data_IF_695667474953
#
_entry.id   IF_695667474953
#
_cell.length_a   1.000
_cell.length_b   1.000
_cell.length_c   1.000
_cell.angle_alpha   90.00
_cell.angle_beta   90.00
_cell.angle_gamma   90.00
#
_symmetry.space_group_name_H-M   'P 1'
#
loop_
_entity.id
_entity.type
_entity.pdbx_description
1 polymer ?
#
# COMPACT_ATOMS: atom_id res chain seq x y z
N UNK A 1 -3.14 -81.85 -7.17
CA UNK A 1 -3.24 -81.06 -8.84
C UNK A 1 -4.84 -80.77 -9.12
N UNK A 2 -4.84 -79.43 -9.60
CA UNK A 2 -6.23 -79.44 -10.44
C UNK A 2 -7.39 -79.61 -10.86
N UNK A 3 -8.28 -78.82 -10.95
CA UNK A 3 -8.60 -77.74 -11.74
C UNK A 3 -10.01 -77.43 -11.64
N UNK A 4 -10.74 -76.42 -11.28
CA UNK A 4 -12.32 -76.06 -11.76
C UNK A 4 -12.94 -76.59 -12.53
N UNK A 5 -14.38 -76.13 -12.68
CA UNK A 5 -14.47 -74.75 -13.47
C UNK A 5 -15.82 -73.92 -12.34
N UNK A 6 -15.78 -72.88 -13.63
CA UNK A 6 -16.45 -71.30 -12.89
C UNK A 6 -17.48 -71.52 -13.60
N UNK A 7 -19.05 -70.73 -13.02
CA UNK A 7 -19.82 -70.49 -13.91
C UNK A 7 -20.50 -68.86 -12.82
N UNK A 8 -20.35 -68.01 -13.40
CA UNK A 8 -20.96 -66.83 -12.92
C UNK A 8 -22.08 -66.45 -12.83
N UNK A 9 -22.80 -65.91 -11.94
CA UNK A 9 -24.04 -64.89 -11.64
C UNK A 9 -24.11 -63.80 -10.73
N UNK A 10 -25.02 -63.01 -11.72
CA UNK A 10 -24.73 -61.04 -10.96
C UNK A 10 -25.36 -60.72 -9.40
N UNK A 11 -24.58 -59.55 -9.43
CA UNK A 11 -25.18 -58.96 -8.26
C UNK A 11 -26.32 -57.74 -8.49
N UNK A 12 -27.05 -57.74 -7.46
CA UNK A 12 -28.64 -56.97 -7.98
C UNK A 12 -28.33 -55.04 -8.01
N UNK A 13 -29.19 -54.69 -9.04
CA UNK A 13 -29.26 -52.97 -9.40
C UNK A 13 -29.57 -52.33 -8.30
N UNK A 14 -29.03 -51.48 -7.98
CA UNK A 14 -29.83 -50.24 -7.53
C UNK A 14 -29.17 -49.06 -8.63
N UNK A 15 -30.76 -48.12 -9.14
CA UNK A 15 -30.38 -47.29 -9.50
C UNK A 15 -30.78 -46.28 -8.35
N UNK A 16 -30.03 -45.13 -9.01
CA UNK A 16 -30.56 -43.45 -9.17
C UNK A 16 -30.76 -42.71 -7.84
N UNK A 17 -29.83 -41.90 -7.90
CA UNK A 17 -29.81 -40.25 -7.34
C UNK A 17 -29.32 -39.99 -6.16
N UNK A 18 -27.77 -40.14 -6.01
CA UNK A 18 -27.58 -38.50 -4.87
C UNK A 18 -26.67 -37.83 -5.65
N UNK A 19 -26.94 -36.77 -6.51
CA UNK A 19 -25.79 -36.29 -7.36
C UNK A 19 -25.12 -35.06 -5.64
N UNK A 20 -23.71 -35.77 -5.74
CA UNK A 20 -22.82 -35.17 -4.55
C UNK A 20 -23.24 -33.19 -5.70
N UNK A 21 -23.09 -32.21 -4.47
CA UNK A 21 -22.93 -30.84 -5.17
C UNK A 21 -21.44 -30.81 -6.09
N UNK A 22 -20.83 -30.52 -7.05
CA UNK A 22 -20.15 -29.65 -7.51
C UNK A 22 -18.40 -29.26 -7.11
N UNK A 23 -17.92 -29.84 -6.15
CA UNK A 23 -16.71 -29.68 -6.14
C UNK A 23 -16.31 -28.01 -6.39
N UNK A 24 -16.18 -27.24 -5.14
CA UNK A 24 -15.48 -25.63 -5.27
C UNK A 24 -14.43 -26.18 -6.25
N UNK A 25 -13.75 -25.38 -7.41
CA UNK A 25 -13.15 -25.14 -7.95
C UNK A 25 -11.50 -25.23 -6.99
N UNK A 26 -10.63 -25.96 -6.96
CA UNK A 26 -9.25 -26.17 -6.19
C UNK A 26 -8.44 -25.17 -6.53
N UNK A 27 -8.50 -24.60 -5.62
CA UNK A 27 -7.37 -23.07 -5.52
C UNK A 27 -6.15 -23.83 -6.11
N UNK A 28 -5.65 -23.74 -7.01
CA UNK A 28 -4.02 -23.49 -7.15
C UNK A 28 -3.22 -23.82 -5.94
N UNK A 29 -2.07 -24.92 -5.56
CA UNK A 29 -1.27 -24.89 -4.63
C UNK A 29 -0.31 -23.51 -4.83
N UNK A 30 0.36 -23.47 -6.02
CA UNK A 30 0.89 -22.14 -6.84
C UNK A 30 0.58 -20.79 -6.27
N UNK A 31 -0.46 -20.68 -5.27
CA UNK A 31 -1.04 -19.66 -5.23
C UNK A 31 -0.17 -18.47 -3.57
N UNK A 32 0.30 -19.82 -2.78
CA UNK A 32 0.87 -19.50 -1.76
C UNK A 32 2.72 -19.74 -1.54
N UNK A 33 2.79 -19.18 -3.09
CA UNK A 33 4.49 -19.18 -2.95
C UNK A 33 4.48 -18.04 -3.42
N UNK A 34 5.38 -16.86 -2.78
CA UNK A 34 5.55 -15.68 -2.38
C UNK A 34 7.21 -15.44 -3.24
N UNK A 35 7.60 -16.45 -3.84
CA UNK A 35 8.94 -16.52 -4.35
C UNK A 35 7.88 -16.09 -6.05
N UNK A 36 8.59 -15.08 -6.59
CA UNK A 36 8.19 -14.82 -8.16
C UNK A 36 8.18 -16.21 -9.12
N UNK A 37 8.14 -17.09 -9.29
CA UNK A 37 8.21 -18.43 -10.00
C UNK A 37 7.16 -18.69 -10.80
N UNK A 38 6.16 -18.03 -10.94
CA UNK A 38 5.00 -18.05 -11.66
C UNK A 38 4.77 -16.72 -12.58
N UNK A 39 5.34 -16.84 -13.31
CA UNK A 39 5.83 -15.78 -14.75
C UNK A 39 3.94 -15.63 -15.08
N UNK A 40 2.99 -15.08 -14.09
CA UNK A 40 1.98 -14.19 -14.41
C UNK A 40 1.40 -13.19 -15.06
N UNK A 41 2.29 -12.78 -16.04
CA UNK A 41 1.65 -11.32 -16.81
C UNK A 41 0.71 -10.65 -15.87
N UNK A 42 -0.25 -11.19 -15.31
CA UNK A 42 -1.97 -10.72 -14.71
C UNK A 42 -1.33 -9.91 -13.53
N UNK A 43 -0.10 -10.31 -12.64
CA UNK A 43 -0.58 -9.57 -11.61
C UNK A 43 0.86 -8.72 -11.88
N UNK A 44 1.52 -8.42 -13.17
CA UNK A 44 2.34 -7.32 -13.42
C UNK A 44 1.57 -6.29 -14.37
N UNK A 45 0.65 -6.69 -14.89
CA UNK A 45 -0.27 -5.75 -15.49
C UNK A 45 -1.18 -4.99 -14.18
N UNK A 46 -1.64 -5.35 -13.55
CA UNK A 46 -2.80 -5.47 -12.29
C UNK A 46 -1.81 -4.16 -11.44
N UNK A 47 0.00 -4.68 -11.29
CA UNK A 47 0.71 -3.79 -10.54
C UNK A 47 0.85 -2.35 -11.59
N UNK A 48 1.10 -2.66 -12.99
CA UNK A 48 1.10 -1.40 -13.58
C UNK A 48 -0.12 -0.70 -13.63
N UNK A 49 -1.23 -1.13 -13.71
CA UNK A 49 -2.02 -0.27 -13.08
C UNK A 49 -2.69 0.17 -12.58
N UNK A 50 -1.78 -0.26 -11.01
CA UNK A 50 -2.17 -0.07 -9.78
C UNK A 50 -0.82 1.17 -9.30
N UNK A 51 0.22 0.87 -10.04
CA UNK A 51 1.69 1.63 -10.01
C UNK A 51 0.58 2.91 -10.72
N UNK A 52 0.25 3.13 -12.38
CA UNK A 52 -0.28 4.12 -13.09
C UNK A 52 -1.58 5.20 -12.08
N UNK A 53 -2.36 3.97 -11.84
CA UNK A 53 -3.57 4.42 -10.53
C UNK A 53 -3.21 5.41 -9.89
N UNK A 54 -2.04 5.11 -9.01
CA UNK A 54 -1.53 5.62 -8.29
C UNK A 54 -1.12 6.90 -8.77
N UNK A 55 0.62 6.58 -9.59
CA UNK A 55 0.70 8.03 -10.07
C UNK A 55 -0.10 9.01 -10.82
N UNK A 56 -1.06 8.53 -11.12
CA UNK A 56 -2.19 9.73 -11.81
C UNK A 56 -3.04 9.93 -10.99
N UNK A 57 -3.41 9.43 -9.58
CA UNK A 57 -3.95 9.75 -8.64
C UNK A 57 -3.00 10.93 -8.17
N UNK A 58 -1.38 10.91 -7.74
CA UNK A 58 -0.27 11.68 -7.79
C UNK A 58 0.15 12.88 -8.34
N UNK A 59 -0.56 12.37 -9.90
CA UNK A 59 -0.56 13.78 -10.84
C UNK A 59 -1.42 14.73 -10.43
N UNK A 60 -1.64 16.03 -10.67
CA UNK A 60 -2.88 16.90 -10.19
C UNK A 60 -4.14 16.64 -10.90
N UNK A 61 -4.84 16.09 -10.57
CA UNK A 61 -6.30 15.90 -10.56
C UNK A 61 -6.89 17.01 -11.56
N UNK A 62 -7.66 17.13 -12.09
CA UNK A 62 -8.41 17.87 -12.87
C UNK A 62 -9.61 18.03 -11.95
N UNK A 63 -9.79 18.88 -11.07
CA UNK A 63 -11.04 19.07 -10.14
C UNK A 63 -11.30 18.54 -9.12
N UNK A 64 -10.78 18.07 -8.09
CA UNK A 64 -11.45 18.02 -6.75
C UNK A 64 -10.72 18.30 -5.06
N UNK A 65 -10.82 19.38 -4.47
CA UNK A 65 -10.23 19.38 -3.56
C UNK A 65 -8.68 19.30 -3.05
N UNK A 66 -7.96 18.88 -4.34
CA UNK A 66 -6.41 18.73 -4.20
C UNK A 66 -5.45 20.27 -4.69
N UNK A 67 -6.02 21.15 -4.86
CA UNK A 67 -5.35 22.27 -5.52
C UNK A 67 -5.93 23.87 -4.87
N UNK A 68 -6.32 23.33 -3.47
CA UNK A 68 -6.15 24.66 -3.06
C UNK A 68 -4.61 24.84 -2.68
N UNK A 69 -4.35 26.06 -2.98
CA UNK A 69 -3.10 26.79 -2.12
C UNK A 69 -3.69 26.47 -1.27
N UNK A 70 -2.64 26.00 -0.33
CA UNK A 70 -2.76 26.02 1.57
C UNK A 70 -2.84 27.86 2.19
N UNK A 71 -3.67 27.96 2.62
CA UNK A 71 -3.71 29.33 3.92
C UNK A 71 -2.58 29.52 4.66
N UNK A 72 -2.65 30.66 4.43
CA UNK A 72 -1.14 31.51 5.34
C UNK A 72 -1.25 30.61 7.07
N UNK A 73 -2.52 30.63 7.53
CA UNK A 73 -2.80 30.09 8.48
C UNK A 73 -2.39 28.44 8.57
N UNK A 74 -2.99 27.81 7.56
CA UNK A 74 -2.43 26.47 7.03
C UNK A 74 -1.02 26.11 7.40
N UNK A 75 0.04 26.88 6.14
CA UNK A 75 1.17 26.62 6.06
C UNK A 75 1.91 26.84 7.80
N UNK A 76 1.24 27.98 8.17
CA UNK A 76 1.84 28.15 9.74
C UNK A 76 1.82 27.11 10.58
N UNK A 77 0.26 26.40 10.81
CA UNK A 77 0.22 25.11 11.75
C UNK A 77 1.11 24.15 11.02
N UNK A 78 1.38 23.76 10.08
CA UNK A 78 2.54 22.73 9.34
C UNK A 78 3.47 22.93 10.94
N UNK A 79 3.91 23.91 11.01
CA UNK A 79 5.07 24.05 11.89
C UNK A 79 5.14 23.76 13.43
N UNK A 80 3.95 24.22 13.49
CA UNK A 80 3.31 23.38 15.15
C UNK A 80 3.56 22.11 15.76
N UNK A 81 3.02 21.03 14.89
CA UNK A 81 3.19 20.11 14.72
C UNK A 81 3.72 19.45 13.49
N UNK A 82 4.32 18.04 13.65
CA UNK A 82 4.06 16.81 11.85
C UNK A 82 2.63 16.59 12.08
N UNK A 83 2.06 16.16 12.82
CA UNK A 83 0.63 15.39 12.91
C UNK A 83 -0.07 16.28 11.79
N UNK A 84 -0.14 17.68 11.87
CA UNK A 84 -0.59 19.39 11.63
C UNK A 84 -0.53 19.06 9.97
N UNK A 85 0.54 18.56 9.69
CA UNK A 85 1.65 18.62 8.55
C UNK A 85 0.90 17.88 7.78
N UNK A 86 0.97 16.32 8.10
CA UNK A 86 0.20 15.12 7.91
C UNK A 86 -1.21 14.96 7.24
N UNK A 87 -1.98 15.44 8.38
CA UNK A 87 -3.21 15.86 8.47
C UNK A 87 -3.54 17.02 7.18
N UNK A 88 -2.55 17.90 6.75
CA UNK A 88 -3.28 18.55 5.68
C UNK A 88 -2.89 17.60 4.29
N UNK A 89 -3.65 17.87 3.43
CA UNK A 89 -3.44 17.10 1.90
C UNK A 89 -2.44 18.17 0.90
N UNK A 90 -2.60 19.39 1.14
CA UNK A 90 -1.33 20.02 0.71
C UNK A 90 -0.02 19.88 1.78
N UNK A 91 0.03 19.68 2.73
CA UNK A 91 0.49 19.80 4.03
C UNK A 91 1.85 18.47 2.89
N UNK A 92 1.48 17.83 2.68
CA UNK A 92 1.53 16.53 2.58
C UNK A 92 2.33 16.56 1.39
N UNK A 93 1.60 16.73 0.55
CA UNK A 93 1.91 17.34 -1.44
C UNK A 93 3.18 18.13 -1.01
N UNK A 94 3.44 18.85 -0.05
CA UNK A 94 4.38 19.83 -0.50
C UNK A 94 6.00 19.02 0.40
N UNK A 95 5.33 18.62 1.19
CA UNK A 95 6.52 17.56 2.25
C UNK A 95 7.20 16.43 1.17
N UNK A 96 6.10 16.26 0.70
CA UNK A 96 6.69 15.29 -0.76
C UNK A 96 7.56 15.20 -1.69
N UNK A 97 7.06 16.58 -1.97
CA UNK A 97 8.04 17.87 -3.05
C UNK A 97 9.56 17.78 -2.11
N UNK A 98 9.39 18.36 -1.02
CA UNK A 98 10.93 18.12 -0.64
C UNK A 98 11.52 16.65 -0.35
N UNK A 99 11.22 15.78 0.02
CA UNK A 99 11.80 14.90 -0.06
C UNK A 99 12.03 14.07 -1.00
N UNK A 100 11.08 14.64 -2.05
CA UNK A 100 12.09 14.06 -3.71
C UNK A 100 12.97 15.08 -3.75
N UNK A 101 13.29 16.40 -3.41
CA UNK A 101 14.91 16.61 -3.60
C UNK A 101 15.63 16.23 -3.10
N UNK A 102 15.33 15.30 -2.08
CA UNK A 102 16.16 14.44 -0.99
C UNK A 102 16.43 13.07 -1.09
N UNK A 103 15.84 12.68 -2.46
CA UNK A 103 15.59 11.23 -2.41
C UNK A 103 14.75 10.55 -1.31
N UNK A 104 14.35 10.65 -0.69
CA UNK A 104 13.92 10.15 -0.16
C UNK A 104 12.25 9.84 0.38
N UNK A 105 11.51 10.28 -0.67
CA UNK A 105 9.71 10.05 -1.41
C UNK A 105 9.00 8.88 -1.15
N UNK A 106 9.91 8.26 -0.96
CA UNK A 106 9.35 6.57 -0.87
C UNK A 106 9.20 6.41 0.66
N UNK A 107 9.67 6.96 1.63
CA UNK A 107 8.83 7.35 2.86
C UNK A 107 7.59 7.79 2.71
N UNK A 108 7.20 9.04 2.30
CA UNK A 108 5.53 9.50 2.25
C UNK A 108 5.09 8.83 1.63
N UNK A 109 5.62 7.81 0.21
CA UNK A 109 4.35 7.45 -0.68
C UNK A 109 4.29 5.89 0.57
N UNK A 110 5.11 5.09 1.31
CA UNK A 110 4.92 4.29 1.54
C UNK A 110 4.00 4.29 2.80
N UNK A 111 3.71 5.56 3.48
CA UNK A 111 2.77 5.98 4.31
C UNK A 111 1.83 6.23 4.37
N UNK A 112 1.51 6.84 2.69
CA UNK A 112 -0.11 6.88 1.90
C UNK A 112 -0.42 5.54 1.51
N UNK A 113 0.00 4.69 1.38
CA UNK A 113 -0.07 3.46 0.89
C UNK A 113 -0.82 2.62 2.23
N UNK A 114 0.14 2.87 2.89
CA UNK A 114 -0.49 1.91 4.32
C UNK A 114 -2.04 2.97 4.72
N UNK A 115 -2.09 4.15 5.06
CA UNK A 115 -3.60 4.60 4.89
C UNK A 115 -4.76 4.16 4.00
N UNK A 116 -4.27 3.97 2.60
CA UNK A 116 -5.22 3.48 1.88
C UNK A 116 -5.18 1.88 1.43
N UNK A 117 -4.47 1.44 2.46
CA UNK A 117 -5.06 0.00 2.82
C UNK A 117 -5.93 0.02 3.97
N UNK A 118 -5.57 0.92 5.24
CA UNK A 118 -6.74 1.33 6.59
C UNK A 118 -7.72 1.40 5.94
N UNK A 119 -8.20 2.03 4.92
CA UNK A 119 -9.35 2.56 4.42
C UNK A 119 -10.09 1.14 3.77
N UNK A 120 -10.14 0.51 3.13
CA UNK A 120 -10.07 -0.88 2.85
C UNK A 120 -11.13 -1.34 3.50
N UNK A 121 -11.92 -1.63 3.35
CA UNK A 121 -13.29 -2.58 4.04
C UNK A 121 -13.31 -4.11 2.82
N UNK A 122 -12.53 -4.70 1.65
CA UNK A 122 -13.21 -5.32 1.13
C UNK A 122 -11.50 -6.00 1.12
N UNK A 123 -11.83 -7.24 1.46
CA UNK A 123 -10.73 -8.42 2.29
C UNK A 123 -9.81 -8.77 0.79
N UNK A 124 -10.50 -9.00 -0.07
CA UNK A 124 -9.65 -9.22 -1.76
C UNK A 124 -9.00 -8.26 -2.05
N UNK A 125 -9.06 -6.76 -2.13
CA UNK A 125 -8.82 -5.76 -2.11
C UNK A 125 -7.22 -5.27 -1.12
N UNK A 126 -7.61 -5.94 0.01
CA UNK A 126 -6.62 -5.58 0.96
C UNK A 126 -5.51 -6.90 0.77
N UNK A 127 -5.79 -7.80 0.81
CA UNK A 127 -4.89 -8.90 -0.07
C UNK A 127 -3.89 -9.07 -0.87
N UNK A 128 -4.44 -7.90 -1.93
CA UNK A 128 -4.02 -7.52 -3.13
C UNK A 128 -3.37 -5.89 -2.61
N UNK A 129 -3.75 -5.04 -2.71
CA UNK A 129 -3.23 -3.85 -1.76
C UNK A 129 -1.91 -4.29 -1.18
N UNK A 130 -2.21 -5.14 -0.01
CA UNK A 130 -0.73 -5.75 0.61
C UNK A 130 0.39 -6.33 0.21
N UNK A 131 -0.20 -6.85 -0.64
CA UNK A 131 0.66 -7.53 -1.42
C UNK A 131 2.16 -6.27 -2.55
N UNK A 132 1.25 -5.65 -3.02
CA UNK A 132 1.80 -4.66 -3.70
C UNK A 132 2.62 -3.29 -2.84
N UNK A 133 2.35 -3.29 -1.37
CA UNK A 133 2.76 -2.43 -0.72
C UNK A 133 4.12 -3.19 -0.46
N UNK A 134 4.09 -4.61 -0.14
CA UNK A 134 4.89 -5.51 0.74
C UNK A 134 6.15 -4.80 -0.63
N UNK A 135 6.07 -5.69 -1.63
CA UNK A 135 6.59 -5.99 -2.89
C UNK A 135 7.24 -4.52 -3.20
N UNK A 136 6.51 -3.07 -3.00
CA UNK A 136 7.08 -2.23 -3.61
C UNK A 136 8.13 -1.60 -2.47
N UNK A 137 7.59 -1.27 -0.82
CA UNK A 137 8.33 -0.62 -0.28
C UNK A 137 8.93 -1.66 0.97
N UNK A 138 8.42 -2.96 1.14
CA UNK A 138 9.34 -4.17 1.80
C UNK A 138 10.39 -4.91 1.71
N UNK A 139 10.16 -5.25 0.36
CA UNK A 139 10.98 -5.82 -0.33
C UNK A 139 12.61 -5.77 -0.32
N UNK A 140 13.50 -6.28 0.03
CA UNK A 140 14.95 -5.83 -0.03
C UNK A 140 15.48 -5.69 -1.53
N UNK A 141 14.37 -6.40 -2.69
CA UNK A 141 14.75 -6.65 -4.21
C UNK A 141 14.09 -4.76 -4.67
N UNK A 142 13.52 -4.02 -3.78
CA UNK A 142 12.50 -3.07 -4.26
C UNK A 142 13.02 -1.80 -4.68
N UNK A 143 13.46 -1.00 -5.52
CA UNK A 143 14.38 -0.21 -5.57
C UNK A 143 13.01 1.11 -4.75
N UNK A 144 12.40 1.26 -4.28
CA UNK A 144 11.84 2.00 -3.13
C UNK A 144 11.71 1.42 -2.18
N UNK A 145 13.00 0.44 -1.26
CA UNK A 145 12.72 -0.01 -0.47
C UNK A 145 12.91 1.22 0.80
N UNK A 146 12.03 1.02 1.79
CA UNK A 146 11.78 2.00 3.02
C UNK A 146 13.08 1.24 4.17
N UNK A 147 13.61 2.24 4.94
CA UNK A 147 14.36 1.59 5.70
C UNK A 147 13.93 1.14 7.02
N UNK A 148 13.43 -0.21 7.31
CA UNK A 148 13.15 -0.66 8.60
C UNK A 148 13.71 -1.81 9.25
N UNK A 149 13.64 -1.54 10.82
CA UNK A 149 14.13 -2.64 11.35
C UNK A 149 14.07 -3.58 11.23
N UNK A 150 15.41 -4.76 11.60
CA UNK A 150 14.23 -6.27 11.10
C UNK A 150 13.46 -6.78 11.97
N UNK A 151 13.33 -6.70 13.23
CA UNK A 151 12.41 -6.80 13.31
C UNK A 151 10.55 -7.02 13.03
N UNK A 152 10.68 -5.03 12.21
CA UNK A 152 9.61 -4.50 12.14
C UNK A 152 9.54 -5.89 10.70
N UNK A 153 10.43 -5.65 10.09
CA UNK A 153 10.24 -6.32 8.76
C UNK A 153 10.01 -8.34 9.22
N UNK A 154 10.75 -9.09 10.18
CA UNK A 154 10.61 -9.71 10.70
C UNK A 154 8.57 -9.64 11.00
N UNK A 155 8.41 -8.98 11.59
CA UNK A 155 6.63 -8.68 11.86
C UNK A 155 5.98 -8.42 10.67
N UNK A 156 6.45 -8.13 9.41
CA UNK A 156 5.43 -7.83 8.20
C UNK A 156 5.40 -9.56 7.45
N UNK A 157 6.84 -9.86 7.95
CA UNK A 157 6.66 -11.27 7.02
C UNK A 157 6.05 -12.25 7.23
N UNK A 158 5.44 -12.58 8.92
CA UNK A 158 4.81 -12.79 9.72
C UNK A 158 3.33 -12.94 8.97
N UNK A 159 2.88 -11.59 9.59
CA UNK A 159 1.63 -11.12 9.15
C UNK A 159 1.02 -11.42 7.15
N UNK A 160 1.88 -11.31 7.09
CA UNK A 160 1.97 -11.01 5.23
C UNK A 160 1.47 -13.00 4.58
N UNK A 161 1.29 -13.70 5.54
CA UNK A 161 0.54 -14.98 5.69
C UNK A 161 -1.16 -14.72 5.70
N UNK A 162 -1.96 -13.52 6.19
CA UNK A 162 -3.14 -13.79 5.99
C UNK A 162 -3.19 -11.75 6.25
N UNK A 163 -2.95 -11.03 5.23
CA UNK A 163 -2.77 -10.00 5.37
C UNK A 163 -3.86 -9.36 5.51
N UNK A 164 -3.89 -8.06 6.46
CA UNK A 164 -4.78 -7.12 7.19
C UNK A 164 -5.11 -5.82 6.87
N UNK A 165 -5.61 -4.87 6.90
CA UNK A 165 -5.70 -3.48 6.94
C UNK A 165 -4.35 -3.07 7.90
N UNK A 166 -4.39 -3.73 9.06
CA UNK A 166 -3.01 -3.57 9.98
C UNK A 166 -1.70 -3.91 9.73
N UNK A 167 -1.37 -4.89 8.48
CA UNK A 167 -0.51 -5.33 8.71
C UNK A 167 0.84 -4.63 8.61
N UNK A 168 0.94 -3.14 8.17
CA UNK A 168 1.91 -2.47 8.10
C UNK A 168 1.74 -1.47 9.34
N UNK A 169 0.85 -1.51 10.26
CA UNK A 169 0.47 -0.26 11.44
C UNK A 169 2.16 -0.13 12.09
N UNK A 170 2.99 -1.05 12.46
CA UNK A 170 4.53 -1.20 12.98
C UNK A 170 5.30 -0.53 12.33
N UNK A 171 5.53 -0.67 10.81
CA UNK A 171 6.72 0.01 9.79
C UNK A 171 6.01 1.67 9.10
N UNK A 172 4.39 1.61 9.43
CA UNK A 172 4.14 3.07 9.19
C UNK A 172 4.65 3.68 10.31
N UNK A 173 4.14 3.30 11.47
CA UNK A 173 4.65 4.04 12.61
C UNK A 173 6.30 4.01 12.86
N UNK A 174 6.91 3.79 12.07
CA UNK A 174 8.28 3.47 12.25
C UNK A 174 8.99 4.46 10.83
N UNK A 175 8.43 4.26 10.12
CA UNK A 175 8.74 5.83 9.12
C UNK A 175 8.28 6.76 9.07
N UNK A 176 6.79 7.15 10.00
CA UNK A 176 6.39 8.18 10.26
C UNK A 176 7.53 8.90 11.54
N UNK A 177 8.07 8.09 12.71
CA UNK A 177 8.60 8.60 13.69
C UNK A 177 10.26 8.88 12.68
N UNK A 178 10.61 8.26 11.69
CA UNK A 178 12.48 8.91 10.45
C UNK A 178 11.51 10.06 9.95
N UNK A 179 10.70 10.40 9.26
CA UNK A 179 10.35 11.34 8.64
C UNK A 179 10.14 12.63 10.00
N UNK A 180 9.92 12.64 10.50
CA UNK A 180 9.27 12.98 11.78
C UNK A 180 10.76 13.58 12.74
N UNK A 181 11.81 12.85 12.48
CA UNK A 181 12.43 13.27 13.94
C UNK A 181 13.79 13.68 12.50
N UNK A 182 14.22 13.37 11.45
CA UNK A 182 15.26 13.44 10.97
C UNK A 182 14.69 14.51 9.40
N UNK A 183 13.61 14.47 8.88
CA UNK A 183 13.64 15.26 7.23
C UNK A 183 12.12 16.66 7.88
N UNK A 184 11.47 16.44 8.57
CA UNK A 184 10.63 17.50 9.04
C UNK A 184 10.81 18.46 9.86
N UNK A 185 11.94 18.64 10.44
CA UNK A 185 13.06 19.71 10.77
C UNK A 185 13.93 20.32 9.98
N UNK A 186 14.24 19.99 8.65
CA UNK A 186 14.89 20.44 7.38
C UNK A 186 14.01 20.71 6.44
N UNK A 187 12.91 20.34 6.23
CA UNK A 187 11.24 21.03 5.80
C UNK A 187 11.22 22.49 6.27
N UNK A 188 11.09 22.33 7.62
CA UNK A 188 10.86 23.15 7.99
C UNK A 188 11.79 24.38 8.05
N UNK A 189 13.25 24.45 7.20
CA UNK A 189 14.52 25.15 7.14
C UNK A 189 14.31 25.41 5.93
N UNK A 190 13.76 24.93 4.97
CA UNK A 190 13.74 24.88 3.93
C UNK A 190 13.40 25.34 2.79
N UNK A 191 14.16 26.06 1.69
CA UNK A 191 13.51 27.06 0.96
C UNK A 191 12.01 26.73 0.34
N UNK A 192 11.74 25.82 0.40
CA UNK A 192 10.49 25.52 -0.06
C UNK A 192 9.14 25.59 0.95
N UNK A 193 9.62 25.72 2.11
CA UNK A 193 8.45 26.51 3.33
C UNK A 193 8.87 27.13 3.26
N UNK A 194 9.67 28.45 3.49
CA UNK A 194 10.26 29.54 3.41
C UNK A 194 9.09 30.46 2.54
N UNK A 195 9.19 30.07 1.25
CA UNK A 195 8.64 30.83 0.54
C UNK A 195 7.18 30.61 0.35
N UNK A 196 6.30 29.43 0.64
CA UNK A 196 4.75 29.57 0.93
C UNK A 196 4.53 30.62 1.98
N UNK A 197 5.39 30.85 3.25
CA UNK A 197 5.11 31.64 4.46
C UNK A 197 5.35 33.11 4.16
N UNK A 198 6.21 33.76 2.70
CA UNK A 198 5.98 34.69 1.87
C UNK A 198 5.03 35.05 1.18
N UNK A 199 4.31 34.44 0.64
CA UNK A 199 3.46 34.05 -0.35
C UNK A 199 1.91 34.67 0.69
N UNK A 200 2.10 34.14 1.52
CA UNK A 200 1.04 34.19 2.52
C UNK A 200 1.17 35.56 3.23
N UNK A 201 2.56 36.49 3.25
CA UNK A 201 2.04 37.95 3.79
C UNK A 201 1.86 38.77 2.75
N UNK A 202 2.18 38.69 1.72
CA UNK A 202 1.87 39.63 0.70
C UNK A 202 -0.18 40.15 0.44
N UNK A 203 -1.10 39.43 1.08
CA UNK A 203 -1.77 39.19 0.97
C UNK A 203 -2.89 40.05 1.97
N UNK A 204 -1.72 40.63 3.17
CA UNK A 204 -2.45 41.73 4.10
C UNK A 204 -1.91 42.96 4.10
N UNK A 205 -2.17 43.43 2.94
CA UNK A 205 -1.61 45.02 2.85
C UNK A 205 -2.77 45.43 1.79
N UNK A 206 -4.16 44.97 1.67
CA UNK A 206 -5.10 45.62 0.68
C UNK A 206 -6.55 46.08 0.90
N UNK A 207 -5.82 46.13 2.68
CA UNK A 207 -7.46 46.68 2.98
C UNK A 207 -6.77 48.21 3.60
N UNK A 208 -7.07 48.91 3.30
CA UNK A 208 -6.93 50.63 3.96
C UNK A 208 -7.73 51.27 3.36
#
# INVERSE_FOLDING_TARGET
MHIGPEEADQPPSMSSHDAAPPAAPSRNPCCLCWCCCCGCSWNEERRRAWRASRENKLQPLPSCEACATPSPEEVRSWAQSFDKLMHSPAGRSVFREFLRTEYSEENMLFWLACEELKAEANQHVVDEKARLIYEDYVSILSPKEVSLDSRVREGINKKMQEPSAHTFDDAQLQIYTLMHRDSYPRFLSSPTYRALLFQGSSQSSNEA
#
